data_IF_840247829203
#
_entry.id   IF_840247829203
#
_cell.length_a   1.000
_cell.length_b   1.000
_cell.length_c   1.000
_cell.angle_alpha   90.00
_cell.angle_beta   90.00
_cell.angle_gamma   90.00
#
_symmetry.space_group_name_H-M   'P 1'
#
loop_
_entity.id
_entity.type
_entity.pdbx_description
1 polymer ?
#
# COMPACT_ATOMS: atom_id res chain seq x y z
N UNK A 1 13.54 0.76 -7.85
CA UNK A 1 12.66 2.05 -8.47
C UNK A 1 13.32 2.91 -9.56
N UNK A 2 12.70 2.99 -10.38
CA UNK A 2 13.49 3.44 -12.01
C UNK A 2 12.69 5.04 -12.18
N UNK A 3 13.41 6.00 -11.68
CA UNK A 3 13.18 7.19 -11.51
C UNK A 3 13.02 7.40 -12.97
N UNK A 4 13.68 7.74 -14.15
CA UNK A 4 13.16 8.13 -15.88
C UNK A 4 11.84 7.32 -16.32
N UNK A 5 12.04 6.16 -15.76
CA UNK A 5 10.32 5.31 -16.39
C UNK A 5 9.41 5.81 -15.30
N UNK A 6 9.62 5.95 -14.29
CA UNK A 6 8.41 6.09 -13.31
C UNK A 6 7.44 4.48 -12.89
N UNK A 7 8.82 4.01 -13.10
CA UNK A 7 8.02 2.42 -12.75
C UNK A 7 9.17 2.10 -11.03
N UNK A 8 8.05 1.16 -10.41
CA UNK A 8 8.31 0.14 -9.46
C UNK A 8 8.38 -1.20 -9.65
N UNK A 9 9.49 -1.64 -9.68
CA UNK A 9 9.42 -2.95 -9.89
C UNK A 9 9.86 -3.55 -8.15
N UNK A 10 8.56 -4.45 -7.98
CA UNK A 10 8.21 -4.90 -6.73
C UNK A 10 8.30 -6.80 -6.80
N UNK A 11 9.74 -6.84 -7.48
CA UNK A 11 10.01 -8.69 -7.98
C UNK A 11 9.21 -9.31 -6.55
N UNK A 12 9.98 -9.25 -5.48
CA UNK A 12 9.62 -10.00 -4.14
C UNK A 12 8.49 -10.25 -3.79
N UNK A 13 7.55 -9.23 -3.87
CA UNK A 13 5.86 -9.71 -3.99
C UNK A 13 5.57 -10.91 -4.39
N UNK A 14 6.44 -11.33 -5.47
CA UNK A 14 5.68 -13.09 -5.74
C UNK A 14 4.49 -13.07 -6.50
N UNK A 15 4.07 -11.91 -7.08
CA UNK A 15 2.53 -11.34 -7.19
C UNK A 15 2.77 -11.55 -8.56
N UNK A 16 1.85 -12.49 -9.25
CA UNK A 16 1.63 -12.09 -11.24
C UNK A 16 0.76 -10.73 -11.68
N UNK A 17 1.36 -10.15 -12.72
CA UNK A 17 0.52 -9.19 -12.87
C UNK A 17 -1.19 -9.05 -13.27
N UNK A 18 -1.70 -10.48 -13.03
CA UNK A 18 -2.83 -10.45 -12.63
C UNK A 18 -3.73 -10.61 -11.14
N UNK A 19 -3.01 -11.25 -10.32
CA UNK A 19 -3.17 -11.02 -8.96
C UNK A 19 -2.81 -9.86 -8.77
N UNK A 20 -1.86 -8.81 -8.97
CA UNK A 20 -1.51 -7.28 -8.74
C UNK A 20 -3.22 -6.86 -9.02
N UNK A 21 -3.83 -6.83 -9.99
CA UNK A 21 -4.87 -6.35 -10.67
C UNK A 21 -6.33 -6.58 -9.77
N UNK A 22 -5.84 -7.89 -9.78
CA UNK A 22 -7.21 -8.51 -8.62
C UNK A 22 -7.24 -8.07 -7.26
N UNK A 23 -6.35 -7.04 -6.32
CA UNK A 23 -6.15 -6.39 -5.53
C UNK A 23 -7.55 -5.42 -4.95
N UNK A 24 -8.21 -5.70 -4.79
CA UNK A 24 -9.64 -5.08 -4.07
C UNK A 24 -9.20 -3.57 -3.41
N UNK A 25 -8.41 -4.05 -2.63
CA UNK A 25 -8.51 -3.23 -0.92
C UNK A 25 -6.73 -3.31 0.00
N UNK A 26 -5.91 -2.35 0.38
CA UNK A 26 -5.03 -2.09 0.94
C UNK A 26 -4.84 -1.52 2.41
N UNK A 27 -4.43 -2.17 3.42
CA UNK A 27 -4.67 -2.11 4.61
C UNK A 27 -3.12 -1.72 4.97
N UNK A 28 -2.91 -0.70 5.71
CA UNK A 28 -1.26 -0.09 6.27
C UNK A 28 -1.88 -0.38 7.37
N UNK A 29 -0.79 -1.75 7.79
CA UNK A 29 -0.61 -1.60 9.39
C UNK A 29 0.61 -1.19 10.18
N UNK A 30 0.38 -0.56 11.38
CA UNK A 30 1.73 0.18 11.60
C UNK A 30 1.73 0.48 12.78
N UNK A 31 2.37 0.84 13.44
CA UNK A 31 2.56 1.63 15.19
C UNK A 31 3.86 2.64 15.17
N UNK A 32 3.00 3.54 16.05
CA UNK A 32 4.00 4.88 16.75
C UNK A 32 3.74 5.94 15.23
N UNK A 33 4.80 6.43 15.15
CA UNK A 33 4.92 7.71 13.85
C UNK A 33 4.75 7.08 12.68
N UNK A 34 4.77 5.40 12.23
CA UNK A 34 4.34 5.31 11.33
C UNK A 34 3.31 4.91 10.41
N UNK A 35 2.43 5.21 11.73
CA UNK A 35 0.51 5.23 11.52
C UNK A 35 0.19 6.76 10.98
N UNK A 36 0.90 8.15 11.64
CA UNK A 36 0.98 8.54 10.97
C UNK A 36 1.38 9.33 9.61
N UNK A 37 2.80 8.62 9.17
CA UNK A 37 3.06 8.27 7.58
C UNK A 37 2.44 7.79 6.97
N UNK A 38 1.68 6.55 7.83
CA UNK A 38 0.68 6.13 6.65
C UNK A 38 -0.57 6.58 6.31
N UNK A 39 -0.93 7.47 7.57
CA UNK A 39 -2.30 8.01 7.13
C UNK A 39 -2.08 9.21 5.98
N UNK A 40 -0.97 9.76 6.28
CA UNK A 40 -0.96 10.56 4.55
C UNK A 40 -0.27 10.47 3.36
N UNK A 41 0.12 8.81 3.70
CA UNK A 41 0.82 8.41 2.56
C UNK A 41 -0.98 7.20 1.56
N UNK A 42 -1.76 6.96 2.46
CA UNK A 42 -2.77 6.49 2.36
C UNK A 42 -3.90 7.43 0.67
N UNK A 43 -3.27 8.37 0.97
CA UNK A 43 -3.99 9.41 0.18
C UNK A 43 -3.23 9.56 -1.32
N UNK A 44 -1.80 9.43 -1.51
CA UNK A 44 -1.32 9.50 -2.12
C UNK A 44 -1.39 8.03 -3.33
N UNK A 45 -1.39 6.85 -2.35
CA UNK A 45 -1.87 5.51 -2.54
C UNK A 45 -3.43 5.28 -3.52
N UNK A 46 -4.19 5.93 -2.64
CA UNK A 46 -4.94 6.04 -3.07
C UNK A 46 -5.68 6.68 -4.71
N UNK A 47 -5.07 7.37 -4.61
CA UNK A 47 -4.89 8.70 -5.82
C UNK A 47 -4.02 7.94 -6.84
N UNK A 48 -3.15 7.28 -6.46
CA UNK A 48 -2.66 6.55 -7.86
C UNK A 48 -2.82 5.01 -8.19
N UNK A 49 -3.03 4.43 -7.15
CA UNK A 49 -3.68 3.23 -7.47
C UNK A 49 -5.82 3.05 -7.84
N UNK A 50 -6.26 4.40 -7.47
CA UNK A 50 -7.61 3.76 -7.13
C UNK A 50 -8.78 2.85 -6.60
N UNK A 51 -7.27 2.04 -5.58
CA UNK A 51 -7.81 1.09 -4.78
C UNK A 51 -8.41 1.86 -3.15
N UNK A 52 -9.36 1.38 -2.38
CA UNK A 52 -9.60 1.79 -0.80
C UNK A 52 -8.12 1.84 0.21
N UNK A 53 -7.81 2.68 0.34
CA UNK A 53 -6.45 2.26 1.37
C UNK A 53 -7.42 2.21 2.97
N UNK A 54 -6.58 1.57 3.76
CA UNK A 54 -7.11 1.65 5.35
C UNK A 54 -5.73 1.79 5.60
N UNK A 55 -5.48 1.92 7.37
CA UNK A 55 -4.35 2.57 8.29
C UNK A 55 -5.18 2.19 9.79
N UNK A 56 -4.50 1.05 10.13
CA UNK A 56 -4.67 0.69 11.15
C UNK A 56 -3.59 0.43 12.27
N UNK A 57 -4.04 0.38 13.35
CA UNK A 57 -2.70 0.40 14.53
C UNK A 57 -2.40 -1.50 14.83
N UNK A 58 -1.23 -1.44 14.82
CA UNK A 58 -0.64 -3.17 14.56
C UNK A 58 -1.26 -3.59 15.91
N UNK A 59 -1.14 -2.98 16.97
CA UNK A 59 -1.53 -3.47 18.22
C UNK A 59 -3.65 -3.85 18.20
N UNK A 60 -4.06 -3.10 17.16
CA UNK A 60 -5.67 -2.90 16.86
C UNK A 60 -6.07 -4.09 15.59
N UNK A 61 -5.24 -4.44 15.07
CA UNK A 61 -5.58 -5.26 13.89
C UNK A 61 -5.86 -6.49 13.87
N UNK A 62 -6.86 -7.19 13.67
CA UNK A 62 -7.60 -8.47 13.38
C UNK A 62 -7.76 -8.41 11.85
N UNK A 63 -6.93 -9.97 11.86
CA UNK A 63 -6.94 -10.76 10.66
C UNK A 63 -8.63 -10.87 9.68
#
# INVERSE_FOLDING_TARGET
VDFPTGQVALDKLGLTAREAREIARIVIVACGTSVYAGRVGKYIIEKLARIPVEVDYASEFRY
#
